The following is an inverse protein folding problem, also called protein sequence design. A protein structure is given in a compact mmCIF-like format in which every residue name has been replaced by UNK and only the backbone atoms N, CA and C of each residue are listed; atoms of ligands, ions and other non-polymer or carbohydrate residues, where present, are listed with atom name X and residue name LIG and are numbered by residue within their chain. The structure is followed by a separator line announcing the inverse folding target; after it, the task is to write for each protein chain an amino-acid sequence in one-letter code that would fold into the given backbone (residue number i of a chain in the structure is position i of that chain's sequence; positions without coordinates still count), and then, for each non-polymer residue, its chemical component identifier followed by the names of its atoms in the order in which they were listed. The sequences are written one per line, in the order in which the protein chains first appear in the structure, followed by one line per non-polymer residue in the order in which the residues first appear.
data_IF_157224168717
#
_entry.id   IF_157224168717
#
_cell.length_a   1.000
_cell.length_b   1.000
_cell.length_c   1.000
_cell.angle_alpha   90.00
_cell.angle_beta   90.00
_cell.angle_gamma   90.00
#
_symmetry.space_group_name_H-M   'P 1'
#
loop_
_entity.id
_entity.type
_entity.pdbx_description
1 polymer ?
#
# COMPACT_ATOMS: atom_id res chain seq x y z
N UNK A 1 1.80 -14.91 15.03
CA UNK A 1 0.94 -14.20 14.15
C UNK A 1 0.92 -12.56 14.67
N UNK A 2 1.96 -12.10 13.79
CA UNK A 2 2.33 -10.70 13.82
C UNK A 2 1.12 -9.80 13.46
N UNK A 3 0.31 -8.78 14.34
CA UNK A 3 -0.97 -8.10 14.59
C UNK A 3 -0.50 -7.26 13.59
N UNK A 4 -1.10 -7.01 12.49
CA UNK A 4 -0.88 -5.90 11.39
C UNK A 4 -1.08 -4.65 11.61
N UNK A 5 -0.56 -3.79 12.85
CA UNK A 5 -1.06 -2.53 13.82
C UNK A 5 -1.90 -1.38 11.91
N UNK A 6 -2.22 -0.64 11.72
CA UNK A 6 -2.80 0.23 10.92
C UNK A 6 -1.46 0.98 10.57
N UNK A 7 -1.16 0.40 9.31
CA UNK A 7 0.06 1.38 9.04
C UNK A 7 -0.69 2.76 8.57
N UNK A 8 -0.24 4.36 8.66
CA UNK A 8 -0.29 5.17 7.61
C UNK A 8 0.78 5.55 6.78
N UNK A 9 0.48 5.45 5.74
CA UNK A 9 1.73 5.91 4.61
C UNK A 9 1.15 6.82 4.27
N UNK A 10 1.77 8.17 4.37
CA UNK A 10 2.01 9.42 3.89
C UNK A 10 3.02 9.59 2.68
N UNK A 11 3.15 10.56 1.73
CA UNK A 11 3.90 10.88 0.80
C UNK A 11 3.49 12.31 0.51
N UNK A 12 5.21 12.73 0.33
CA UNK A 12 5.70 14.09 0.31
C UNK A 12 4.51 14.48 -0.86
N UNK A 13 4.45 15.50 -0.95
CA UNK A 13 3.66 16.31 -1.88
C UNK A 13 4.30 17.85 -2.60
N UNK A 14 5.18 17.47 -3.63
CA UNK A 14 6.07 18.63 -4.01
C UNK A 14 5.23 19.71 -4.44
N UNK A 15 4.21 19.99 -4.68
CA UNK A 15 3.30 20.85 -4.70
C UNK A 15 1.97 21.24 -3.75
N UNK A 16 2.60 20.73 -2.83
CA UNK A 16 1.95 21.59 -1.51
C UNK A 16 2.88 22.28 -0.74
N UNK A 17 3.18 23.82 -1.16
CA UNK A 17 3.82 24.93 -0.49
C UNK A 17 3.65 24.83 0.96
N UNK A 18 2.91 24.37 1.73
CA UNK A 18 2.46 25.20 3.28
C UNK A 18 4.06 24.75 3.66
N UNK A 19 3.55 25.66 4.71
CA UNK A 19 5.13 26.37 6.08
C UNK A 19 5.44 25.34 6.51
N UNK A 20 4.22 24.34 7.08
CA UNK A 20 4.50 23.20 8.15
C UNK A 20 4.87 22.43 7.07
N UNK A 21 6.02 21.66 7.29
CA UNK A 21 6.62 20.23 6.45
C UNK A 21 5.89 19.06 6.83
N UNK A 22 5.01 18.77 8.30
CA UNK A 22 4.18 17.74 7.85
C UNK A 22 2.52 17.69 7.19
N UNK A 23 2.59 19.21 7.12
CA UNK A 23 1.63 18.97 6.21
C UNK A 23 1.57 19.59 4.35
N UNK A 24 3.36 19.43 4.11
CA UNK A 24 3.43 19.06 2.73
C UNK A 24 3.47 17.12 2.57
N UNK A 25 2.83 16.31 3.55
CA UNK A 25 2.49 15.28 3.50
C UNK A 25 1.21 14.85 2.98
N UNK A 26 0.24 14.52 2.14
CA UNK A 26 -0.88 14.44 1.73
C UNK A 26 -1.16 12.75 1.90
N UNK A 27 -2.48 12.64 1.85
CA UNK A 27 -3.06 11.46 1.68
C UNK A 27 -3.09 11.10 0.61
N UNK A 28 -2.36 9.20 0.16
CA UNK A 28 -1.59 9.12 -0.69
C UNK A 28 -2.79 8.44 -1.74
N UNK A 29 -3.12 9.70 -2.48
CA UNK A 29 -4.03 9.32 -3.97
C UNK A 29 -2.73 9.35 -5.24
N UNK A 30 -2.30 10.07 -4.92
CA UNK A 30 -1.01 9.98 -6.37
C UNK A 30 0.59 9.77 -6.30
N UNK A 31 0.92 8.83 -6.82
CA UNK A 31 2.33 8.95 -6.59
C UNK A 31 3.10 9.25 -8.30
N UNK A 32 3.81 10.59 -8.93
CA UNK A 32 3.91 11.22 -9.99
C UNK A 32 2.50 11.12 -10.81
N UNK A 33 1.97 10.27 -11.59
CA UNK A 33 1.13 9.87 -12.49
C UNK A 33 0.42 8.83 -12.39
N UNK A 34 0.94 7.94 -11.27
CA UNK A 34 -0.34 6.64 -10.84
C UNK A 34 -0.75 7.11 -9.92
N UNK A 35 -2.15 6.31 -9.50
CA UNK A 35 -3.06 6.38 -8.77
C UNK A 35 -2.42 5.73 -7.37
N UNK A 36 -1.83 5.81 -6.27
CA UNK A 36 -1.18 4.57 -5.10
C UNK A 36 -2.50 3.76 -5.05
N UNK A 37 -3.77 3.78 -4.49
CA UNK A 37 -4.42 3.16 -4.34
C UNK A 37 -5.12 1.93 -5.83
N UNK A 38 -5.16 2.51 -6.52
CA UNK A 38 -4.78 1.78 -7.90
C UNK A 38 -3.71 0.82 -7.70
N UNK A 39 -2.63 0.97 -7.50
CA UNK A 39 -1.16 0.75 -7.95
C UNK A 39 -1.33 -0.54 -6.93
N UNK A 40 -1.60 -0.30 -5.46
CA UNK A 40 -1.75 -1.59 -4.20
C UNK A 40 -2.87 -2.50 -4.62
N UNK A 41 -3.74 -2.11 -5.14
CA UNK A 41 -5.02 -2.45 -5.76
C UNK A 41 -4.31 -3.89 -6.14
N UNK A 42 -3.74 -3.32 -7.46
CA UNK A 42 -3.12 -4.41 -8.82
C UNK A 42 -2.31 -5.28 -8.15
N UNK A 43 -0.96 -4.60 -7.57
CA UNK A 43 -0.19 -5.58 -7.07
C UNK A 43 -0.87 -6.61 -5.92
N UNK A 44 -1.64 -6.50 -5.03
CA UNK A 44 -2.53 -7.10 -3.98
C UNK A 44 -3.12 -8.22 -4.87
N UNK A 45 -4.01 -8.00 -5.88
CA UNK A 45 -4.49 -8.99 -6.83
C UNK A 45 -3.35 -9.55 -7.73
N UNK A 46 -2.62 -8.98 -7.92
CA UNK A 46 -1.79 -9.84 -8.86
C UNK A 46 -0.87 -11.00 -8.23
N UNK A 47 -0.41 -11.12 -6.78
CA UNK A 47 0.38 -11.42 -6.10
C UNK A 47 -0.79 -12.16 -5.27
N UNK A 48 -1.59 -13.24 -5.84
CA UNK A 48 -2.27 -14.28 -4.77
C UNK A 48 -1.92 -15.86 -4.70
N UNK A 49 -0.43 -15.81 -5.27
CA UNK A 49 0.37 -17.46 -4.78
C UNK A 49 1.58 -16.71 -3.87
N UNK A 50 2.16 -17.78 -3.37
CA UNK A 50 3.84 -17.62 -2.72
C UNK A 50 4.59 -16.91 -3.67
N UNK A 51 5.20 -15.84 -3.57
CA UNK A 51 6.28 -15.10 -3.99
C UNK A 51 7.36 -14.42 -3.27
N UNK A 52 8.50 -14.98 -3.91
CA UNK A 52 9.84 -14.62 -3.22
C UNK A 52 10.16 -12.97 -3.34
N UNK A 53 10.29 -13.11 -2.21
CA UNK A 53 11.66 -11.98 -2.08
C UNK A 53 12.24 -11.69 -2.62
N UNK A 54 12.90 -11.17 -3.42
CA UNK A 54 14.17 -10.88 -4.40
C UNK A 54 15.43 -10.46 -3.59
N UNK A 55 16.02 -11.69 -3.27
CA UNK A 55 17.74 -11.18 -2.31
C UNK A 55 17.16 -11.84 -1.07
N UNK A 56 15.86 -12.21 -0.72
CA UNK A 56 15.88 -13.16 0.19
C UNK A 56 15.32 -14.33 0.15
N UNK A 57 15.35 -15.00 1.51
CA UNK A 57 14.98 -16.62 1.51
C UNK A 57 13.12 -16.47 1.59
N UNK A 58 13.07 -15.27 2.10
CA UNK A 58 11.44 -14.93 2.67
C UNK A 58 10.37 -15.12 1.52
N UNK A 59 9.43 -15.31 1.62
CA UNK A 59 7.78 -15.64 0.51
C UNK A 59 7.10 -14.93 1.22
N UNK A 60 6.44 -13.87 0.41
CA UNK A 60 5.17 -13.50 0.88
C UNK A 60 3.83 -13.68 -0.05
N UNK A 61 2.63 -13.78 0.81
CA UNK A 61 1.33 -14.20 -0.01
C UNK A 61 -0.14 -13.10 0.56
N UNK A 62 -0.69 -13.24 -0.75
CA UNK A 62 -1.89 -12.11 0.16
C UNK A 62 -3.21 -13.26 0.12
N UNK A 63 -4.05 -12.99 1.18
CA UNK A 63 -5.39 -13.84 1.40
C UNK A 63 -5.86 -12.85 1.84
N UNK A 64 -7.36 -13.15 1.27
CA UNK A 64 -8.97 -12.71 1.27
C UNK A 64 -8.80 -10.87 1.19
N UNK A 65 -8.11 -10.94 -0.43
CA UNK A 65 -7.93 -9.14 -0.41
C UNK A 65 -9.37 -8.91 -1.27
N UNK A 66 -10.20 -7.72 -0.17
CA UNK A 66 -11.51 -7.31 -0.38
C UNK A 66 -10.97 -5.24 -1.12
N UNK A 67 -11.42 -4.98 -2.10
CA UNK A 67 -11.19 -3.80 -2.33
C UNK A 67 -12.69 -3.10 -2.70
N UNK A 68 -12.66 -1.88 -2.01
CA UNK A 68 -13.41 -0.96 -2.16
C UNK A 68 -13.01 0.23 -2.73
N UNK A 69 -12.88 0.28 -4.16
CA UNK A 69 -12.91 1.73 -4.87
C UNK A 69 -13.52 2.72 -4.40
N UNK A 70 -14.68 2.94 -4.32
CA UNK A 70 -15.49 4.24 -3.75
C UNK A 70 -15.16 4.71 -2.61
N UNK A 71 -14.40 3.75 -1.60
CA UNK A 71 -14.57 4.22 -0.26
C UNK A 71 -12.55 4.49 -0.34
N UNK A 72 -11.92 3.90 -1.48
CA UNK A 72 -10.43 4.11 -1.19
C UNK A 72 -10.21 2.86 0.19
N UNK A 73 -10.58 1.68 0.20
CA UNK A 73 -10.08 0.95 0.88
C UNK A 73 -9.74 -0.43 0.40
N UNK A 74 -8.84 -1.08 0.77
CA UNK A 74 -8.47 -1.96 0.92
C UNK A 74 -8.21 -2.76 2.06
N UNK A 75 -8.66 -4.23 2.36
CA UNK A 75 -8.12 -5.35 3.53
C UNK A 75 -8.17 -6.55 2.71
N UNK A 76 -7.08 -6.83 3.34
CA UNK A 76 -6.70 -8.30 3.28
C UNK A 76 -5.65 -9.16 4.42
N UNK A 77 -5.37 -10.44 4.04
CA UNK A 77 -3.79 -10.79 4.82
C UNK A 77 -3.06 -10.90 3.99
N UNK A 78 -1.61 -11.07 4.99
CA UNK A 78 -0.81 -11.00 4.04
C UNK A 78 -0.02 -12.14 5.17
N UNK A 79 0.73 -13.16 4.44
CA UNK A 79 1.54 -14.17 5.35
C UNK A 79 2.69 -13.75 4.76
N UNK A 80 3.54 -14.03 5.32
CA UNK A 80 5.37 -14.18 5.80
C UNK A 80 5.82 -15.29 6.04
N UNK A 81 6.59 -16.26 5.31
CA UNK A 81 7.26 -17.47 5.24
C UNK A 81 8.40 -17.43 4.70
#
# INVERSE_FOLDING_TARGET
MYSLAPYFIRCYNKNNESKNVEERYDFLNRIGQYDLFSLLEQFMLLHKDFEKIDDSKETYKFHHVTSKPKERFISGWMSLG
#
